data_IF_403947540043
#
_entry.id   IF_403947540043
#
_cell.length_a   1.000
_cell.length_b   1.000
_cell.length_c   1.000
_cell.angle_alpha   90.00
_cell.angle_beta   90.00
_cell.angle_gamma   90.00
#
_symmetry.space_group_name_H-M   'P 1'
#
loop_
_entity.id
_entity.type
_entity.pdbx_description
1 polymer ?
#
# COMPACT_ATOMS: atom_id res chain seq x y z
N UNK A 1 3.49 53.99 66.31
CA UNK A 1 3.49 54.82 67.59
C UNK A 1 5.49 54.46 67.76
N UNK A 2 5.96 55.77 67.51
CA UNK A 2 7.17 55.88 67.80
C UNK A 2 7.53 57.13 67.57
N UNK A 3 7.52 58.51 68.35
CA UNK A 3 8.13 59.87 68.70
C UNK A 3 9.41 59.93 67.55
N UNK A 4 9.42 60.29 66.70
CA UNK A 4 10.89 60.67 66.48
C UNK A 4 11.00 62.05 66.78
N UNK A 5 11.46 62.41 68.14
CA UNK A 5 11.61 63.26 68.77
C UNK A 5 13.23 63.89 68.18
N UNK A 6 13.50 64.56 66.50
CA UNK A 6 14.37 64.48 66.10
C UNK A 6 14.98 65.64 67.43
N UNK A 7 15.80 65.69 67.44
CA UNK A 7 16.89 66.84 68.53
C UNK A 7 16.98 68.03 67.01
N UNK A 8 16.43 69.07 67.01
CA UNK A 8 16.93 70.31 66.89
C UNK A 8 18.15 70.86 67.33
N UNK A 9 19.31 70.48 67.04
CA UNK A 9 20.38 71.34 66.80
C UNK A 9 20.12 72.20 66.74
N UNK A 10 20.61 73.36 67.94
CA UNK A 10 20.69 74.81 67.69
C UNK A 10 21.96 75.45 66.94
N UNK A 11 21.34 75.88 66.08
CA UNK A 11 22.03 77.04 65.05
C UNK A 11 23.41 77.59 65.58
N UNK A 12 24.45 76.74 65.10
CA UNK A 12 25.38 77.14 65.87
C UNK A 12 26.11 78.27 64.95
N UNK A 13 26.43 79.63 65.69
CA UNK A 13 27.19 80.44 64.72
C UNK A 13 28.32 79.98 64.10
N UNK A 14 28.16 79.40 62.68
CA UNK A 14 29.37 79.22 61.79
C UNK A 14 30.04 80.37 61.57
N UNK A 15 31.55 79.60 61.97
CA UNK A 15 32.61 80.74 61.95
C UNK A 15 32.55 81.07 60.82
N UNK A 16 32.00 82.44 60.16
CA UNK A 16 32.01 82.99 59.04
C UNK A 16 33.67 83.79 58.42
N UNK A 17 34.27 83.19 57.70
CA UNK A 17 35.74 83.44 57.76
C UNK A 17 35.63 84.54 56.44
N UNK A 18 34.41 84.63 55.78
CA UNK A 18 34.13 86.04 55.32
C UNK A 18 34.06 87.34 55.56
N UNK A 19 33.77 87.28 56.71
CA UNK A 19 33.54 88.22 58.08
C UNK A 19 34.83 88.62 58.63
N UNK A 20 35.85 87.99 58.49
CA UNK A 20 36.97 88.30 59.33
C UNK A 20 37.47 90.02 58.89
N UNK A 21 37.51 91.20 59.62
CA UNK A 21 38.08 92.20 59.24
C UNK A 21 39.66 92.59 59.12
N UNK A 22 40.17 92.53 57.83
CA UNK A 22 41.64 92.61 57.38
C UNK A 22 42.18 93.36 58.00
N UNK A 23 41.48 94.65 58.21
CA UNK A 23 42.49 96.24 59.38
C UNK A 23 42.54 95.44 60.74
N UNK A 24 42.17 94.63 61.21
CA UNK A 24 42.47 93.94 62.58
C UNK A 24 43.25 93.27 62.95
N UNK A 25 43.90 92.89 61.56
CA UNK A 25 45.09 92.03 61.26
C UNK A 25 46.22 92.87 62.42
N UNK A 26 47.03 92.17 63.35
CA UNK A 26 48.32 93.06 64.09
C UNK A 26 48.64 93.12 62.84
N UNK A 27 49.52 92.29 61.89
CA UNK A 27 50.29 92.86 60.71
C UNK A 27 50.39 93.94 59.97
N UNK A 28 48.81 94.45 60.03
CA UNK A 28 48.64 95.86 59.07
C UNK A 28 48.63 96.67 59.93
N UNK A 29 47.85 96.80 60.86
CA UNK A 29 47.69 97.64 62.16
C UNK A 29 48.88 98.57 61.98
N UNK A 30 48.34 99.87 62.09
CA UNK A 30 49.38 100.72 62.06
C UNK A 30 49.90 101.45 60.80
N UNK A 31 49.99 100.56 59.69
CA UNK A 31 50.99 100.59 58.49
C UNK A 31 50.75 101.32 57.54
N UNK A 32 49.15 102.07 57.94
CA UNK A 32 49.03 103.19 56.97
C UNK A 32 49.26 104.36 57.07
N UNK A 33 49.51 104.68 58.56
CA UNK A 33 49.58 105.23 59.24
C UNK A 33 51.42 105.61 59.06
N UNK A 34 51.98 104.65 58.98
CA UNK A 34 53.73 104.34 58.87
C UNK A 34 53.90 104.68 57.64
N UNK A 35 53.06 104.39 56.42
CA UNK A 35 53.58 104.39 54.85
C UNK A 35 53.50 105.97 54.46
N UNK A 36 52.07 106.47 55.35
CA UNK A 36 51.66 107.98 54.97
C UNK A 36 53.46 108.54 55.54
N UNK A 37 53.24 108.50 56.28
CA UNK A 37 54.66 109.28 57.42
C UNK A 37 56.17 108.73 56.59
N UNK A 38 56.16 108.11 56.19
CA UNK A 38 57.41 107.41 54.87
C UNK A 38 57.36 108.29 53.84
N UNK A 39 56.38 108.38 53.28
CA UNK A 39 56.13 109.25 51.98
C UNK A 39 56.20 110.85 52.71
N UNK A 40 55.71 111.19 53.49
CA UNK A 40 55.72 112.49 53.98
C UNK A 40 57.48 112.94 54.41
N UNK A 41 58.16 112.39 55.06
CA UNK A 41 60.05 112.07 55.18
C UNK A 41 60.64 112.21 53.95
N UNK A 42 60.13 111.23 53.08
CA UNK A 42 60.96 111.09 51.80
C UNK A 42 59.90 111.60 50.22
N UNK A 43 60.17 113.18 50.34
CA UNK A 43 59.33 113.92 49.22
C UNK A 43 60.18 113.04 47.74
N UNK A 44 59.02 113.35 46.87
CA UNK A 44 59.83 112.91 45.82
C UNK A 44 61.19 114.22 45.08
N UNK A 45 61.88 114.34 44.84
CA UNK A 45 63.67 114.74 44.71
C UNK A 45 63.74 114.86 43.11
N UNK A 46 63.91 115.71 42.44
CA UNK A 46 64.01 116.12 41.05
C UNK A 46 65.28 115.95 41.00
N UNK A 47 66.09 115.58 40.00
CA UNK A 47 67.50 114.97 39.80
C UNK A 47 68.14 116.09 38.79
N UNK A 48 69.07 116.96 39.35
CA UNK A 48 69.19 118.35 38.76
C UNK A 48 71.00 118.71 38.56
N UNK A 49 71.42 117.59 39.99
CA UNK A 49 72.99 117.93 40.11
C UNK A 49 73.32 116.47 41.27
N UNK A 50 74.59 116.12 41.36
CA UNK A 50 74.90 114.93 41.87
C UNK A 50 74.44 114.48 43.73
N UNK A 51 74.08 116.03 44.01
CA UNK A 51 73.34 116.37 45.50
C UNK A 51 71.94 115.83 45.90
N UNK A 52 71.09 115.91 44.63
CA UNK A 52 69.64 115.73 44.75
C UNK A 52 69.78 114.43 44.05
N UNK A 53 70.83 113.87 43.36
CA UNK A 53 70.69 112.67 42.70
C UNK A 53 70.98 111.34 44.21
N UNK A 54 71.99 111.58 45.00
CA UNK A 54 71.90 111.18 46.43
C UNK A 54 70.95 111.07 47.02
N UNK A 55 70.61 112.36 47.53
CA UNK A 55 69.11 112.47 48.03
C UNK A 55 67.74 111.62 47.70
N UNK A 56 67.84 111.71 46.12
CA UNK A 56 66.86 111.23 45.40
C UNK A 56 66.73 109.46 45.67
N UNK A 57 67.99 109.11 46.14
CA UNK A 57 68.46 107.83 45.83
C UNK A 57 68.03 106.89 47.37
N UNK A 58 68.64 107.52 48.26
CA UNK A 58 68.51 107.42 49.84
C UNK A 58 66.40 107.22 50.02
N UNK A 59 66.09 108.63 49.51
CA UNK A 59 64.13 108.16 49.60
C UNK A 59 63.95 107.17 48.98
N UNK A 60 64.29 106.92 47.60
CA UNK A 60 64.09 105.50 46.36
C UNK A 60 64.15 104.15 47.66
N UNK A 61 65.14 104.47 48.16
CA UNK A 61 65.39 103.13 49.07
C UNK A 61 64.62 102.96 50.03
N UNK A 62 64.58 103.98 50.73
CA UNK A 62 63.31 104.49 51.99
C UNK A 62 62.20 103.63 51.32
N UNK A 63 61.58 104.46 50.29
CA UNK A 63 60.19 103.75 50.02
C UNK A 63 59.93 102.09 49.36
N UNK A 64 61.19 102.04 49.04
CA UNK A 64 61.42 100.51 48.20
C UNK A 64 61.61 99.60 49.26
N UNK A 65 61.86 99.80 50.82
CA UNK A 65 61.84 99.16 51.70
C UNK A 65 60.96 98.85 52.55
N UNK A 66 60.21 100.20 52.55
CA UNK A 66 58.51 100.28 53.40
C UNK A 66 57.18 99.26 52.14
N UNK A 67 57.57 99.59 50.67
CA UNK A 67 56.62 99.08 49.95
C UNK A 67 56.90 97.14 50.33
N UNK A 68 58.41 96.77 50.33
CA UNK A 68 59.12 95.46 51.06
C UNK A 68 58.04 94.71 52.36
N UNK A 69 58.14 95.75 52.90
CA UNK A 69 57.28 95.44 54.48
C UNK A 69 56.28 94.83 54.15
N UNK A 70 55.82 95.56 53.57
CA UNK A 70 54.09 95.35 53.51
C UNK A 70 53.46 94.08 52.35
N UNK A 71 54.83 93.69 51.49
CA UNK A 71 54.95 92.34 50.84
C UNK A 71 55.30 91.34 51.91
N UNK A 72 56.03 91.38 52.66
CA UNK A 72 56.47 90.49 53.63
C UNK A 72 55.34 89.88 54.48
N UNK A 73 54.86 91.26 54.89
CA UNK A 73 53.27 90.56 55.83
C UNK A 73 52.68 89.97 55.08
N UNK A 74 51.74 90.50 54.25
CA UNK A 74 51.13 89.94 52.96
C UNK A 74 51.51 88.32 52.45
N UNK A 75 52.82 88.25 52.14
CA UNK A 75 53.14 86.88 52.28
C UNK A 75 53.16 85.85 53.91
N UNK A 76 53.47 86.70 54.71
CA UNK A 76 53.37 85.89 56.08
C UNK A 76 51.32 85.44 56.94
N UNK A 77 50.43 86.52 55.93
CA UNK A 77 49.28 86.57 56.38
C UNK A 77 48.76 85.28 55.70
N UNK A 78 49.34 85.20 53.87
CA UNK A 78 48.66 83.71 52.95
C UNK A 78 49.15 82.45 53.92
N UNK A 79 50.81 82.79 54.40
CA UNK A 79 51.17 81.08 55.01
C UNK A 79 50.49 80.72 56.11
N UNK A 80 49.82 81.76 57.01
CA UNK A 80 48.93 81.32 58.57
C UNK A 80 47.44 80.65 58.10
N UNK A 81 47.20 81.90 57.25
CA UNK A 81 45.72 81.32 56.28
C UNK A 81 46.14 79.74 55.52
N UNK A 82 47.21 79.01 55.11
CA UNK A 82 47.23 78.11 54.34
C UNK A 82 47.39 76.88 55.41
N UNK A 83 48.36 77.17 56.53
CA UNK A 83 48.25 76.48 57.88
C UNK A 83 46.93 76.18 58.78
N UNK A 84 45.85 77.62 58.59
CA UNK A 84 44.70 77.28 59.08
C UNK A 84 44.21 76.08 58.72
N UNK A 85 44.18 76.31 57.04
CA UNK A 85 43.38 75.50 56.21
C UNK A 85 43.78 74.20 56.18
N UNK A 86 45.12 73.55 55.97
CA UNK A 86 45.89 72.36 56.57
C UNK A 86 45.51 71.82 58.00
N UNK A 87 45.64 72.42 59.23
CA UNK A 87 44.85 72.14 59.85
C UNK A 87 43.33 71.57 60.19
N UNK A 88 42.69 72.32 59.48
CA UNK A 88 41.35 72.17 59.32
C UNK A 88 41.02 70.40 58.43
N UNK A 89 42.12 70.71 57.36
CA UNK A 89 41.96 69.30 56.56
C UNK A 89 42.54 68.18 57.70
N UNK A 90 43.36 68.59 58.59
CA UNK A 90 43.96 67.55 59.48
C UNK A 90 42.71 67.08 60.35
N UNK A 91 42.33 67.35 61.06
CA UNK A 91 40.94 67.84 61.81
C UNK A 91 40.10 66.89 61.27
N UNK A 92 39.73 67.12 60.12
CA UNK A 92 38.35 66.24 59.20
C UNK A 92 39.16 65.07 58.89
N UNK A 93 40.33 64.58 58.54
CA UNK A 93 40.60 63.18 58.39
C UNK A 93 40.34 62.42 59.45
N UNK A 94 41.34 63.21 60.80
CA UNK A 94 40.75 62.42 62.18
C UNK A 94 39.41 62.09 62.42
N UNK A 95 38.72 62.80 62.26
CA UNK A 95 36.81 62.70 62.38
C UNK A 95 36.62 61.73 61.13
N UNK A 96 37.27 61.75 59.77
CA UNK A 96 36.99 60.74 58.72
C UNK A 96 37.50 59.13 59.79
N UNK A 97 38.84 59.08 60.25
CA UNK A 97 39.45 58.20 60.87
C UNK A 97 38.77 57.70 61.75
N UNK A 98 37.96 58.10 62.30
CA UNK A 98 37.14 57.31 63.37
C UNK A 98 36.15 56.55 62.76
N UNK A 99 35.24 56.71 61.79
CA UNK A 99 34.11 55.96 61.63
C UNK A 99 34.59 55.05 60.29
N UNK A 100 35.45 55.52 59.89
CA UNK A 100 36.01 54.66 58.44
C UNK A 100 36.68 53.20 58.49
N UNK A 101 36.89 53.10 59.56
CA UNK A 101 37.74 51.03 60.27
C UNK A 101 36.22 50.68 60.52
N UNK A 102 35.27 51.29 60.64
CA UNK A 102 33.78 50.61 61.57
C UNK A 102 33.01 50.40 60.14
N UNK A 103 32.76 51.68 59.14
CA UNK A 103 32.49 51.66 58.35
C UNK A 103 33.18 50.21 57.05
N UNK A 104 34.05 50.58 56.60
CA UNK A 104 35.16 49.33 55.88
C UNK A 104 34.69 47.49 56.81
N UNK A 105 34.52 47.81 58.08
CA UNK A 105 34.20 46.80 58.26
C UNK A 105 32.97 45.75 58.47
N UNK A 106 32.02 47.23 58.02
CA UNK A 106 30.76 46.71 57.97
C UNK A 106 30.36 46.56 57.20
N UNK A 107 31.18 46.76 55.61
CA UNK A 107 31.05 46.48 54.47
C UNK A 107 31.56 45.29 53.95
N UNK A 108 32.53 44.74 54.66
CA UNK A 108 32.92 43.53 54.77
C UNK A 108 32.12 42.32 55.12
N UNK A 109 31.24 42.73 55.93
CA UNK A 109 30.61 41.61 56.88
C UNK A 109 29.47 41.41 55.67
N UNK A 110 28.67 42.90 55.57
CA UNK A 110 27.54 42.59 54.63
C UNK A 110 27.68 41.31 53.62
N UNK A 111 28.65 42.25 52.71
CA UNK A 111 29.20 41.35 51.48
C UNK A 111 29.83 40.23 51.77
N UNK A 112 30.42 39.67 52.66
CA UNK A 112 30.40 38.09 52.99
C UNK A 112 28.94 37.81 53.35
N UNK A 113 27.89 38.14 54.29
CA UNK A 113 26.76 37.49 54.39
C UNK A 113 26.18 37.37 52.87
N UNK A 114 25.99 38.12 51.96
CA UNK A 114 25.56 38.48 50.68
C UNK A 114 26.11 37.00 49.88
N UNK A 115 27.67 36.94 50.01
CA UNK A 115 28.13 35.81 49.05
C UNK A 115 27.26 34.70 49.37
N UNK A 116 27.55 34.40 50.84
CA UNK A 116 27.03 33.29 51.66
C UNK A 116 25.85 32.88 51.35
N UNK A 117 24.69 34.09 51.28
CA UNK A 117 23.76 33.97 50.93
C UNK A 117 22.78 33.12 49.19
N UNK A 118 23.99 34.08 48.54
CA UNK A 118 23.92 33.21 47.02
C UNK A 118 24.50 32.09 46.83
N UNK A 119 25.60 31.87 47.82
CA UNK A 119 25.81 30.42 47.60
C UNK A 119 25.00 29.29 48.09
N UNK A 120 24.36 29.73 49.16
CA UNK A 120 23.11 28.71 49.68
C UNK A 120 21.96 28.56 48.75
N UNK A 121 21.64 29.94 48.19
CA UNK A 121 20.54 29.70 47.33
C UNK A 121 20.87 29.25 45.64
N UNK A 122 22.16 29.26 45.35
CA UNK A 122 22.68 28.25 44.50
C UNK A 122 22.67 27.13 44.07
N UNK A 123 23.35 26.40 46.01
CA UNK A 123 23.48 25.22 46.31
C UNK A 123 21.58 24.49 46.51
N UNK A 124 20.97 25.17 47.41
CA UNK A 124 19.54 25.15 46.61
C UNK A 124 18.50 24.26 45.71
N UNK A 125 19.42 25.53 44.72
CA UNK A 125 18.96 25.26 43.38
C UNK A 125 19.65 23.83 42.38
N UNK A 126 20.95 23.94 42.86
CA UNK A 126 22.00 22.52 42.70
C UNK A 126 20.90 21.14 43.14
N UNK A 127 20.60 21.22 44.51
CA UNK A 127 20.06 20.08 44.70
C UNK A 127 18.54 20.02 44.48
N UNK A 128 17.86 20.76 43.83
CA UNK A 128 16.59 20.72 43.28
C UNK A 128 16.33 20.47 41.63
N UNK A 129 17.29 21.03 41.43
CA UNK A 129 17.83 20.01 39.73
C UNK A 129 18.30 18.64 40.04
N UNK A 130 19.03 18.31 40.98
CA UNK A 130 19.56 16.86 41.40
C UNK A 130 18.50 16.23 41.61
N UNK A 131 17.49 16.19 42.18
CA UNK A 131 16.37 15.55 42.44
C UNK A 131 15.60 15.35 41.54
N UNK A 132 15.11 16.69 40.64
CA UNK A 132 14.47 16.60 39.54
C UNK A 132 15.11 15.41 38.64
N UNK A 133 16.39 15.65 38.31
CA UNK A 133 16.99 15.11 37.47
C UNK A 133 16.81 13.34 37.70
N UNK A 134 17.38 12.89 39.71
CA UNK A 134 17.03 11.47 39.82
C UNK A 134 16.01 10.93 39.79
N UNK A 135 14.43 12.08 40.09
CA UNK A 135 13.42 11.31 39.34
C UNK A 135 13.31 10.60 37.80
N UNK A 136 13.79 11.99 37.07
CA UNK A 136 13.73 11.41 35.15
C UNK A 136 14.38 10.07 34.79
N UNK A 137 15.55 9.88 36.00
CA UNK A 137 16.37 8.98 35.56
C UNK A 137 15.27 7.52 35.94
N UNK A 138 15.15 7.47 37.39
CA UNK A 138 14.27 6.35 37.81
C UNK A 138 13.31 6.35 36.85
N UNK A 139 12.66 7.21 36.23
CA UNK A 139 11.46 7.10 35.37
C UNK A 139 12.30 6.24 34.14
N UNK A 140 12.88 6.86 33.59
CA UNK A 140 13.48 6.40 32.28
C UNK A 140 14.21 4.81 32.84
N UNK A 141 14.48 4.67 33.44
CA UNK A 141 15.03 2.99 33.93
C UNK A 141 14.41 2.50 33.86
N UNK A 142 12.94 2.98 34.90
CA UNK A 142 11.66 2.04 34.46
C UNK A 142 11.22 1.50 33.37
N UNK A 143 11.19 2.56 32.35
CA UNK A 143 10.57 2.29 30.99
C UNK A 143 11.19 1.87 30.10
N UNK A 144 12.70 1.83 29.78
CA UNK A 144 14.18 1.12 29.20
C UNK A 144 13.34 -0.31 29.74
N UNK A 145 13.34 -0.32 31.04
CA UNK A 145 13.55 -2.01 31.53
C UNK A 145 12.37 -2.61 30.96
N UNK A 146 11.19 -2.08 31.27
CA UNK A 146 9.60 -2.36 30.57
C UNK A 146 9.90 -2.47 29.10
N UNK A 147 10.60 -1.79 28.42
CA UNK A 147 10.82 -1.93 26.88
C UNK A 147 11.83 -2.93 26.04
N UNK A 148 12.63 -3.24 27.15
CA UNK A 148 13.20 -4.37 27.10
C UNK A 148 12.81 -5.31 27.20
N UNK A 149 11.96 -5.54 28.21
CA UNK A 149 11.33 -6.89 28.41
C UNK A 149 10.31 -7.64 27.27
N UNK A 150 9.33 -6.18 27.37
CA UNK A 150 8.53 -6.72 25.45
C UNK A 150 9.49 -6.95 24.54
N UNK A 151 9.95 -6.37 24.25
CA UNK A 151 11.28 -6.74 22.92
C UNK A 151 11.34 -8.11 23.01
N UNK A 152 12.29 -8.61 23.97
CA UNK A 152 12.47 -10.07 24.28
C UNK A 152 11.39 -10.91 24.54
N UNK A 153 10.08 -10.63 24.36
CA UNK A 153 8.41 -11.16 24.86
C UNK A 153 8.23 -12.49 23.75
N UNK A 154 8.27 -13.59 23.94
CA UNK A 154 7.80 -14.54 23.03
C UNK A 154 6.54 -14.70 23.05
N UNK A 155 5.75 -15.84 22.44
CA UNK A 155 4.20 -16.58 22.77
C UNK A 155 4.35 -17.15 24.01
N UNK A 156 5.29 -18.17 24.09
CA UNK A 156 4.80 -18.74 25.85
C UNK A 156 5.06 -17.53 27.17
N UNK A 157 5.58 -16.90 27.09
CA UNK A 157 6.38 -16.51 28.00
C UNK A 157 5.15 -14.99 28.39
N UNK A 158 4.21 -14.56 27.21
CA UNK A 158 3.22 -13.51 27.50
C UNK A 158 2.81 -13.61 28.78
N UNK A 159 2.05 -14.17 29.51
CA UNK A 159 1.15 -14.65 30.52
C UNK A 159 2.10 -14.22 32.05
N UNK A 160 3.17 -14.93 31.98
CA UNK A 160 4.30 -14.44 32.26
C UNK A 160 4.60 -13.01 32.80
N UNK A 161 4.46 -12.54 31.58
CA UNK A 161 5.00 -10.94 31.61
C UNK A 161 3.86 -10.10 31.74
N UNK A 162 2.31 -10.44 31.29
CA UNK A 162 1.72 -9.24 31.85
C UNK A 162 1.37 -9.70 33.32
N UNK A 163 1.47 -10.75 33.98
CA UNK A 163 1.43 -10.66 35.37
C UNK A 163 2.59 -9.60 36.75
N UNK A 164 3.75 -9.55 35.11
CA UNK A 164 5.04 -9.02 35.94
C UNK A 164 4.79 -7.35 35.83
N UNK A 165 4.06 -7.06 34.82
CA UNK A 165 3.63 -5.79 34.94
C UNK A 165 2.35 -5.14 35.40
N UNK A 166 1.85 -6.00 35.76
CA UNK A 166 0.65 -5.55 36.41
C UNK A 166 0.90 -5.44 38.14
N UNK A 167 1.61 -6.40 38.87
CA UNK A 167 2.39 -6.45 39.62
C UNK A 167 3.49 -5.27 40.12
N UNK A 168 4.26 -4.80 38.87
CA UNK A 168 5.72 -4.21 39.28
C UNK A 168 5.56 -2.35 38.41
N UNK A 169 4.72 -2.76 37.57
CA UNK A 169 5.03 -1.34 36.69
C UNK A 169 3.57 -0.82 36.93
N UNK A 170 2.27 -1.19 36.07
CA UNK A 170 0.97 -0.38 36.86
C UNK A 170 0.31 -0.25 37.85
N UNK A 171 1.38 -0.47 38.95
CA UNK A 171 0.92 -0.28 40.23
C UNK A 171 1.90 0.47 40.94
N UNK A 172 2.95 0.91 40.30
CA UNK A 172 4.07 1.67 40.88
C UNK A 172 3.35 3.14 41.11
N UNK A 173 3.18 3.39 42.54
CA UNK A 173 3.08 4.54 43.54
C UNK A 173 3.64 5.76 42.33
N UNK A 174 2.90 6.26 42.07
CA UNK A 174 3.03 7.64 40.82
C UNK A 174 3.47 9.24 42.18
N UNK A 175 3.04 8.58 42.80
CA UNK A 175 3.37 10.30 43.74
C UNK A 175 4.74 10.36 43.97
N UNK A 176 5.41 9.13 43.81
CA UNK A 176 6.96 9.37 44.07
C UNK A 176 7.89 10.00 43.00
N UNK A 177 7.19 10.57 42.24
CA UNK A 177 7.44 11.03 41.03
C UNK A 177 7.17 12.71 41.07
N UNK A 178 6.49 12.70 41.96
CA UNK A 178 6.19 14.51 42.04
C UNK A 178 5.82 15.55 41.21
N UNK A 179 6.34 15.64 40.45
CA UNK A 179 6.16 17.43 39.60
C UNK A 179 6.29 16.29 38.24
N UNK A 180 6.60 15.16 37.98
CA UNK A 180 6.74 14.68 36.72
C UNK A 180 5.66 13.07 36.94
N UNK A 181 4.60 13.23 37.64
CA UNK A 181 3.38 11.94 37.47
C UNK A 181 3.01 12.04 36.24
N UNK A 182 2.59 13.09 35.80
CA UNK A 182 2.15 13.22 34.18
C UNK A 182 3.42 12.63 32.97
N UNK A 183 4.20 12.27 32.88
CA UNK A 183 5.51 12.62 31.94
C UNK A 183 5.13 10.96 32.22
N UNK A 184 5.38 10.43 33.86
CA UNK A 184 5.48 8.71 34.43
C UNK A 184 3.95 8.10 33.06
N UNK A 185 2.50 8.86 33.93
CA UNK A 185 2.11 8.30 33.11
C UNK A 185 1.48 8.48 31.72
N UNK A 186 1.91 9.58 31.30
CA UNK A 186 2.05 9.15 29.62
C UNK A 186 3.27 8.13 29.04
N UNK A 187 4.12 8.12 29.64
CA UNK A 187 5.56 6.76 28.91
C UNK A 187 4.41 5.38 29.42
N UNK A 188 3.79 5.68 30.76
CA UNK A 188 3.48 3.95 31.37
C UNK A 188 2.39 3.71 30.19
N UNK A 189 1.39 4.61 29.28
CA UNK A 189 0.49 4.05 28.43
C UNK A 189 0.77 3.98 27.57
N UNK A 190 2.29 4.54 26.70
CA UNK A 190 2.65 4.09 25.73
C UNK A 190 3.44 3.04 25.93
N UNK A 191 3.88 2.17 27.26
CA UNK A 191 4.22 1.19 27.36
C UNK A 191 2.92 0.14 27.42
N UNK A 192 2.10 0.18 27.91
CA UNK A 192 0.94 -0.83 28.00
C UNK A 192 0.20 -0.78 26.37
N UNK A 193 0.59 0.39 25.46
CA UNK A 193 0.23 0.22 24.03
C UNK A 193 1.04 -1.15 23.51
N UNK A 194 2.47 -0.31 23.88
CA UNK A 194 3.44 -1.14 22.88
C UNK A 194 3.41 -2.95 23.16
N UNK A 195 3.13 -2.81 24.42
CA UNK A 195 2.99 -4.40 25.26
C UNK A 195 1.59 -5.42 24.45
N UNK A 196 0.46 -4.42 24.60
CA UNK A 196 -0.76 -4.72 24.21
C UNK A 196 -0.77 -5.11 22.61
N UNK A 197 -0.01 -4.67 21.62
CA UNK A 197 0.44 -4.42 20.35
C UNK A 197 1.21 -5.83 20.17
N UNK A 198 2.55 -5.67 20.97
CA UNK A 198 3.54 -7.18 20.91
C UNK A 198 2.73 -8.38 20.73
N UNK A 199 1.88 -8.63 22.06
CA UNK A 199 1.03 -9.61 22.63
C UNK A 199 0.42 -10.16 21.69
N UNK A 200 -0.34 -8.94 20.82
CA UNK A 200 -1.46 -9.26 19.71
C UNK A 200 -0.53 -9.97 18.26
N UNK A 201 0.08 -8.97 17.99
CA UNK A 201 1.15 -9.75 16.71
C UNK A 201 1.89 -11.35 17.28
N UNK A 202 2.02 -11.29 18.13
CA UNK A 202 2.69 -13.14 18.84
C UNK A 202 1.59 -13.98 18.46
N UNK A 203 0.39 -13.83 19.21
CA UNK A 203 -1.19 -14.58 19.02
C UNK A 203 -1.41 -14.85 17.47
N UNK A 204 -1.42 -13.72 16.74
CA UNK A 204 -1.49 -13.71 15.68
C UNK A 204 -0.60 -14.27 14.97
N UNK A 205 0.38 -14.65 14.99
CA UNK A 205 1.71 -14.99 14.35
C UNK A 205 1.59 -17.18 14.66
N UNK A 206 1.03 -17.13 16.10
CA UNK A 206 1.30 -18.51 16.72
C UNK A 206 0.39 -18.87 15.47
N UNK A 207 -0.94 -18.23 15.91
CA UNK A 207 -2.69 -18.66 14.98
C UNK A 207 -1.77 -19.03 13.53
N UNK A 208 -1.52 -17.86 12.95
CA UNK A 208 -0.89 -18.83 11.85
C UNK A 208 0.23 -20.04 11.66
N UNK A 209 0.88 -20.21 12.72
CA UNK A 209 1.93 -21.12 12.55
C UNK A 209 1.18 -22.48 12.89
N UNK A 210 -0.01 -22.47 13.99
CA UNK A 210 -1.04 -23.87 14.15
C UNK A 210 -1.65 -24.12 12.67
N UNK A 211 -2.40 -22.74 11.84
CA UNK A 211 -3.01 -22.99 10.78
C UNK A 211 -2.25 -23.79 9.77
N UNK A 212 -0.71 -23.15 9.35
CA UNK A 212 -0.09 -23.87 8.71
C UNK A 212 0.12 -25.37 8.83
N UNK A 213 -0.07 -25.65 10.20
CA UNK A 213 0.41 -27.15 10.59
C UNK A 213 -0.54 -28.07 10.28
N UNK A 214 -1.85 -27.52 10.44
CA UNK A 214 -3.06 -28.04 10.38
C UNK A 214 -3.28 -28.24 8.79
N UNK A 215 -2.92 -27.13 8.06
CA UNK A 215 -2.88 -27.12 5.63
C UNK A 215 -2.02 -28.22 5.92
N UNK A 216 -0.60 -28.05 6.52
CA UNK A 216 0.05 -28.97 5.92
C UNK A 216 -0.18 -30.74 6.39
N UNK A 217 -0.69 -30.74 7.45
CA UNK A 217 -1.42 -32.28 7.71
C UNK A 217 -2.57 -32.81 6.86
N UNK A 218 -3.23 -31.79 6.55
CA UNK A 218 -4.65 -32.12 5.50
C UNK A 218 -3.67 -32.48 4.36
N UNK A 219 -2.70 -31.24 3.87
CA UNK A 219 -2.33 -31.66 2.61
C UNK A 219 -1.76 -33.21 2.36
N UNK A 220 -1.08 -33.58 3.66
CA UNK A 220 -0.61 -35.22 3.56
C UNK A 220 -1.80 -36.31 3.33
N UNK A 221 -2.64 -35.88 4.32
CA UNK A 221 -4.01 -36.52 4.09
C UNK A 221 -4.43 -36.70 2.61
N UNK A 222 -4.84 -35.81 2.64
CA UNK A 222 -5.45 -35.61 1.06
C UNK A 222 -4.53 -36.40 -0.12
N UNK A 223 -3.03 -36.26 0.26
CA UNK A 223 -2.01 -36.35 -0.81
C UNK A 223 -1.96 -38.34 -0.50
N UNK A 224 -1.90 -38.96 0.30
CA UNK A 224 -2.75 -40.02 0.78
C UNK A 224 -3.17 -41.14 0.48
N UNK A 225 -4.54 -40.25 0.16
CA UNK A 225 -6.20 -40.70 0.04
C UNK A 225 -5.85 -40.77 -1.79
N UNK A 226 -5.16 -39.62 -2.23
CA UNK A 226 -5.31 -39.29 -3.55
C UNK A 226 -4.31 -40.58 -4.15
N UNK A 227 -3.04 -40.77 -3.55
CA UNK A 227 -2.07 -42.18 -3.75
C UNK A 227 -2.97 -43.18 -3.90
N UNK A 228 -3.72 -43.59 -2.54
CA UNK A 228 -4.47 -44.72 -2.85
C UNK A 228 -5.62 -45.13 -3.56
N UNK A 229 -6.58 -44.05 -4.05
CA UNK A 229 -7.53 -43.46 -5.00
C UNK A 229 -6.03 -44.14 -6.65
N UNK A 230 -5.61 -43.76 -6.99
CA UNK A 230 -4.78 -44.17 -7.81
C UNK A 230 -3.84 -45.51 -7.88
N UNK A 231 -3.54 -45.82 -6.27
CA UNK A 231 -3.48 -47.41 -6.60
C UNK A 231 -4.15 -48.60 -6.44
N UNK A 232 -5.55 -48.09 -6.20
CA UNK A 232 -6.59 -48.79 -6.40
C UNK A 232 -7.44 -48.68 -8.05
N UNK A 233 -7.19 -47.50 -8.39
CA UNK A 233 -7.53 -47.43 -9.93
C UNK A 233 -6.76 -47.98 -11.05
N UNK A 234 -5.20 -47.99 -10.72
CA UNK A 234 -4.40 -48.79 -11.51
C UNK A 234 -4.47 -50.33 -11.16
N UNK A 235 -4.72 -50.95 -9.77
CA UNK A 235 -5.14 -52.43 -10.00
C UNK A 235 -6.93 -52.56 -10.29
N UNK A 236 -7.68 -51.69 -10.55
CA UNK A 236 -8.98 -51.84 -11.20
C UNK A 236 -8.55 -51.94 -12.94
N UNK A 237 -7.38 -51.26 -13.40
CA UNK A 237 -7.07 -51.14 -15.13
C UNK A 237 -6.60 -51.81 -14.73
N UNK A 238 -5.40 -52.84 -14.07
CA UNK A 238 -4.86 -53.73 -14.15
C UNK A 238 -5.66 -54.97 -14.51
N UNK A 239 -6.81 -55.03 -13.64
CA UNK A 239 -7.63 -56.33 -13.22
C UNK A 239 -8.15 -55.78 -14.38
N UNK A 240 -9.06 -54.91 -15.31
CA UNK A 240 -9.94 -55.12 -15.72
C UNK A 240 -9.29 -55.36 -17.56
N UNK A 241 -7.98 -54.88 -17.62
CA UNK A 241 -7.22 -55.63 -18.83
C UNK A 241 -6.99 -57.24 -18.93
N UNK A 242 -6.79 -57.87 -17.57
CA UNK A 242 -6.85 -59.55 -17.13
C UNK A 242 -7.78 -59.75 -17.78
N UNK A 243 -8.45 -59.23 -17.63
CA UNK A 243 -10.46 -59.70 -17.95
C UNK A 243 -10.61 -59.50 -19.84
N UNK A 244 -9.49 -58.44 -19.79
CA UNK A 244 -10.50 -57.90 -21.46
C UNK A 244 -9.57 -59.55 -22.12
N UNK A 245 -8.19 -59.44 -21.81
CA UNK A 245 -7.52 -60.65 -22.21
C UNK A 245 -8.10 -61.73 -21.77
N UNK A 246 -8.26 -62.10 -20.86
CA UNK A 246 -9.12 -63.86 -20.79
C UNK A 246 -10.57 -63.78 -21.73
N UNK A 247 -10.99 -62.30 -21.78
CA UNK A 247 -12.31 -62.66 -22.85
C UNK A 247 -12.10 -62.84 -24.07
N UNK A 248 -11.13 -61.93 -24.78
CA UNK A 248 -10.45 -61.37 -25.95
C UNK A 248 -9.99 -63.50 -26.08
N UNK A 249 -8.94 -64.14 -25.54
CA UNK A 249 -8.81 -65.38 -25.77
C UNK A 249 -9.84 -66.27 -25.62
N UNK A 250 -11.37 -66.35 -25.03
CA UNK A 250 -12.27 -67.06 -24.86
C UNK A 250 -12.98 -66.76 -26.33
N UNK A 251 -12.90 -65.32 -26.87
CA UNK A 251 -13.81 -65.30 -28.10
C UNK A 251 -13.34 -65.56 -29.51
N UNK A 252 -11.63 -65.81 -29.17
CA UNK A 252 -10.73 -66.37 -29.96
C UNK A 252 -10.48 -67.65 -30.33
N UNK A 253 -11.09 -68.47 -29.15
CA UNK A 253 -11.19 -70.15 -29.26
C UNK A 253 -12.66 -70.21 -29.50
N UNK A 254 -14.25 -69.70 -28.86
CA UNK A 254 -14.66 -69.51 -30.18
C UNK A 254 -14.76 -69.33 -31.46
N UNK A 255 -14.46 -68.25 -31.66
CA UNK A 255 -14.38 -68.11 -33.07
C UNK A 255 -13.49 -69.52 -34.09
N UNK A 256 -12.40 -69.74 -33.03
CA UNK A 256 -11.63 -71.07 -34.17
C UNK A 256 -12.59 -72.38 -33.84
N UNK A 257 -13.47 -72.50 -33.21
CA UNK A 257 -14.55 -73.37 -32.90
C UNK A 257 -15.36 -73.44 -33.88
N UNK A 258 -16.04 -72.18 -33.94
CA UNK A 258 -16.99 -72.14 -35.20
C UNK A 258 -16.65 -71.92 -36.42
N UNK A 259 -14.95 -71.98 -37.13
CA UNK A 259 -14.95 -71.93 -38.07
C UNK A 259 -14.39 -73.32 -38.11
N UNK A 260 -14.02 -74.06 -37.31
CA UNK A 260 -13.75 -75.60 -37.98
C UNK A 260 -15.16 -76.08 -37.61
N UNK A 261 -15.90 -75.78 -37.19
CA UNK A 261 -17.36 -76.46 -37.36
C UNK A 261 -18.15 -75.64 -38.75
N UNK A 262 -18.07 -74.86 -39.21
CA UNK A 262 -18.42 -74.79 -40.45
C UNK A 262 -17.46 -75.03 -41.72
N UNK A 263 -16.05 -75.31 -41.79
CA UNK A 263 -15.64 -75.83 -42.22
C UNK A 263 -15.57 -77.43 -42.44
N UNK A 264 -16.06 -78.04 -41.45
CA UNK A 264 -16.88 -79.61 -40.54
C UNK A 264 -17.84 -79.60 -41.71
N UNK A 265 -19.23 -78.39 -41.60
CA UNK A 265 -20.28 -78.56 -42.48
C UNK A 265 -19.85 -78.28 -43.87
N UNK A 266 -18.86 -77.69 -44.40
CA UNK A 266 -18.98 -77.26 -45.72
C UNK A 266 -18.05 -78.45 -46.39
N UNK A 267 -17.69 -79.49 -45.59
CA UNK A 267 -17.32 -80.85 -46.24
C UNK A 267 -18.09 -81.45 -46.48
N UNK A 268 -19.17 -81.35 -45.26
CA UNK A 268 -20.47 -82.41 -45.29
C UNK A 268 -21.17 -82.28 -46.17
N UNK A 269 -22.04 -80.99 -46.78
CA UNK A 269 -22.12 -80.35 -48.06
C UNK A 269 -22.27 -80.52 -49.03
N UNK A 270 -20.63 -80.12 -49.25
CA UNK A 270 -19.64 -80.73 -50.74
C UNK A 270 -19.86 -83.04 -50.82
N UNK A 271 -19.30 -83.55 -49.98
CA UNK A 271 -19.92 -85.00 -49.86
C UNK A 271 -21.29 -84.80 -50.31
N UNK A 272 -22.28 -84.59 -49.29
CA UNK A 272 -24.01 -84.60 -50.09
C UNK A 272 -23.98 -84.17 -50.98
N UNK A 273 -23.46 -82.97 -52.12
CA UNK A 273 -23.83 -82.73 -53.37
C UNK A 273 -23.29 -83.59 -54.52
N UNK A 274 -22.21 -84.17 -54.28
CA UNK A 274 -21.30 -85.37 -55.15
C UNK A 274 -22.33 -86.32 -54.91
N UNK A 275 -22.84 -87.07 -54.14
CA UNK A 275 -23.75 -87.93 -53.89
C UNK A 275 -25.16 -87.76 -54.95
N UNK A 276 -25.86 -85.96 -55.01
CA UNK A 276 -26.89 -86.27 -55.24
C UNK A 276 -26.57 -86.01 -56.92
N UNK A 277 -25.23 -85.83 -57.02
CA UNK A 277 -24.53 -85.23 -58.86
C UNK A 277 -24.63 -86.62 -59.09
N UNK A 278 -24.39 -87.78 -58.60
CA UNK A 278 -24.14 -89.05 -59.02
C UNK A 278 -25.51 -89.59 -59.05
N UNK A 279 -26.51 -89.34 -58.30
CA UNK A 279 -27.82 -90.10 -58.44
C UNK A 279 -28.59 -89.40 -59.01
N UNK A 280 -28.57 -88.29 -59.82
CA UNK A 280 -29.02 -87.17 -61.09
C UNK A 280 -28.57 -87.87 -61.84
N UNK A 281 -27.64 -88.43 -62.09
CA UNK A 281 -26.80 -88.98 -63.19
C UNK A 281 -27.14 -90.52 -63.63
N UNK A 282 -27.44 -91.01 -62.51
CA UNK A 282 -27.46 -92.33 -62.64
C UNK A 282 -29.28 -92.76 -63.29
N UNK A 283 -30.14 -91.60 -62.84
CA UNK A 283 -31.28 -91.20 -63.23
C UNK A 283 -31.90 -90.40 -64.73
N UNK A 284 -30.55 -89.73 -65.25
CA UNK A 284 -30.51 -89.25 -66.64
C UNK A 284 -30.17 -90.91 -67.51
N UNK A 285 -29.68 -91.65 -67.17
CA UNK A 285 -28.65 -92.76 -67.91
C UNK A 285 -29.86 -93.28 -67.98
N UNK A 286 -31.11 -93.76 -67.06
CA UNK A 286 -32.19 -94.50 -67.05
C UNK A 286 -32.96 -93.84 -68.35
N UNK A 287 -33.38 -92.40 -67.88
CA UNK A 287 -34.49 -91.82 -69.07
C UNK A 287 -33.86 -92.10 -70.80
N UNK A 288 -32.78 -91.83 -70.78
CA UNK A 288 -32.15 -91.79 -72.25
C UNK A 288 -32.40 -93.30 -72.77
N UNK A 289 -32.08 -94.43 -71.82
CA UNK A 289 -32.17 -95.50 -72.39
C UNK A 289 -33.89 -96.08 -72.92
N UNK A 290 -34.55 -95.38 -71.94
CA UNK A 290 -36.10 -95.83 -72.07
C UNK A 290 -36.60 -95.38 -73.21
N UNK A 291 -36.41 -93.89 -73.38
CA UNK A 291 -36.83 -93.21 -74.82
C UNK A 291 -36.23 -94.00 -76.17
N UNK A 292 -34.73 -94.55 -76.05
CA UNK A 292 -34.48 -94.91 -77.18
C UNK A 292 -35.26 -96.15 -77.84
N UNK A 293 -36.33 -96.74 -76.95
CA UNK A 293 -37.06 -97.96 -77.05
C UNK A 293 -38.36 -97.36 -77.43
N UNK A 294 -38.75 -96.43 -77.41
CA UNK A 294 -40.01 -95.96 -77.92
C UNK A 294 -39.84 -94.60 -78.89
N UNK A 295 -39.10 -94.71 -79.65
CA UNK A 295 -38.44 -93.86 -80.60
C UNK A 295 -38.55 -94.92 -81.86
N UNK A 296 -37.91 -95.83 -81.07
CA UNK A 296 -38.13 -97.08 -82.74
C UNK A 296 -39.29 -97.92 -82.90
N UNK A 297 -39.89 -98.07 -81.88
CA UNK A 297 -41.69 -98.39 -82.00
C UNK A 297 -42.59 -97.57 -83.05
N UNK A 298 -42.68 -96.02 -82.41
CA UNK A 298 -43.43 -94.96 -83.20
C UNK A 298 -42.72 -94.73 -84.76
N UNK A 299 -42.23 -95.09 -85.19
CA UNK A 299 -41.87 -94.59 -86.86
C UNK A 299 -42.39 -95.77 -87.37
N UNK A 300 -42.97 -97.05 -87.06
CA UNK A 300 -43.72 -98.49 -87.50
C UNK A 300 -45.28 -98.23 -87.75
N UNK A 301 -45.93 -97.30 -86.95
CA UNK A 301 -47.57 -97.04 -86.88
C UNK A 301 -47.85 -95.97 -87.78
N UNK A 302 -46.69 -95.12 -87.83
CA UNK A 302 -47.17 -93.58 -88.51
C UNK A 302 -47.40 -93.80 -89.52
N UNK A 303 -47.51 -94.92 -90.53
CA UNK A 303 -47.30 -95.19 -92.22
C UNK A 303 -48.69 -95.83 -92.33
N UNK A 304 -49.30 -96.06 -91.81
CA UNK A 304 -50.99 -96.80 -91.65
C UNK A 304 -51.68 -96.34 -91.43
N UNK A 305 -52.18 -95.32 -90.57
CA UNK A 305 -53.18 -94.66 -90.03
C UNK A 305 -53.34 -93.20 -90.82
N UNK A 306 -52.63 -92.91 -91.82
CA UNK A 306 -52.41 -91.35 -92.86
C UNK A 306 -53.53 -91.48 -93.51
N UNK A 307 -54.41 -92.32 -94.36
CA UNK A 307 -55.44 -92.47 -95.04
C UNK A 307 -56.57 -92.76 -94.56
N UNK A 308 -57.10 -92.18 -93.20
CA UNK A 308 -58.45 -92.97 -92.92
C UNK A 308 -59.23 -91.66 -92.02
N UNK A 309 -58.25 -90.88 -91.37
CA UNK A 309 -58.82 -89.69 -90.49
C UNK A 309 -58.81 -88.47 -91.22
N UNK A 310 -59.02 -88.36 -92.36
CA UNK A 310 -59.22 -87.14 -93.07
C UNK A 310 -61.39 -87.00 -93.07
N UNK A 311 -61.59 -87.30 -92.92
CA UNK A 311 -63.31 -87.27 -92.95
C UNK A 311 -63.85 -86.79 -91.13
N UNK A 312 -63.52 -86.67 -90.57
CA UNK A 312 -64.11 -86.89 -89.22
C UNK A 312 -63.85 -85.79 -87.96
N UNK A 313 -62.72 -84.63 -87.87
CA UNK A 313 -62.92 -83.78 -86.95
C UNK A 313 -62.53 -82.69 -87.16
N UNK A 314 -63.91 -82.47 -88.20
CA UNK A 314 -63.79 -80.65 -88.31
C UNK A 314 -64.91 -80.22 -87.37
N UNK A 315 -65.45 -80.76 -86.58
CA UNK A 315 -66.60 -80.40 -85.82
C UNK A 315 -67.05 -80.45 -84.14
N UNK A 316 -65.64 -80.69 -83.84
CA UNK A 316 -65.57 -81.21 -82.01
C UNK A 316 -64.63 -80.47 -81.23
N UNK A 317 -64.26 -79.52 -81.46
CA UNK A 317 -63.43 -78.43 -80.96
C UNK A 317 -63.64 -76.97 -80.69
N UNK A 318 -64.79 -76.56 -81.19
CA UNK A 318 -65.46 -75.05 -80.78
C UNK A 318 -66.08 -75.28 -79.17
N UNK A 319 -65.09 -75.93 -78.17
CA UNK A 319 -65.94 -75.86 -76.81
C UNK A 319 -64.87 -75.99 -76.17
N UNK A 320 -63.34 -75.75 -76.28
CA UNK A 320 -62.25 -75.43 -75.00
C UNK A 320 -61.87 -74.09 -75.14
N UNK A 321 -62.52 -73.22 -75.77
CA UNK A 321 -62.81 -71.43 -75.53
C UNK A 321 -63.81 -71.61 -74.24
N UNK A 322 -62.99 -71.37 -72.83
CA UNK A 322 -63.55 -70.97 -71.52
C UNK A 322 -62.25 -70.44 -70.78
N UNK A 323 -61.04 -70.63 -70.84
CA UNK A 323 -60.14 -70.02 -69.79
C UNK A 323 -59.03 -69.37 -69.66
N UNK A 324 -59.35 -69.37 -71.18
CA UNK A 324 -57.77 -68.54 -71.68
C UNK A 324 -57.78 -67.42 -72.56
N UNK A 325 -58.53 -66.72 -72.50
CA UNK A 325 -58.52 -65.14 -72.92
C UNK A 325 -57.68 -64.10 -72.39
N UNK A 326 -56.31 -64.53 -72.25
CA UNK A 326 -55.37 -63.67 -73.55
C UNK A 326 -56.76 -62.52 -74.19
N UNK A 327 -55.54 -61.60 -74.18
CA UNK A 327 -55.54 -60.12 -74.52
C UNK A 327 -56.24 -59.25 -74.29
N UNK A 328 -56.30 -58.22 -73.53
CA UNK A 328 -54.45 -57.51 -73.42
C UNK A 328 -54.52 -56.49 -74.66
N UNK A 329 -55.80 -56.02 -75.35
CA UNK A 329 -55.69 -54.81 -76.20
C UNK A 329 -56.79 -53.81 -75.66
N UNK A 330 -57.37 -54.09 -74.82
CA UNK A 330 -57.84 -52.30 -74.23
C UNK A 330 -57.27 -51.71 -73.31
N UNK A 331 -56.23 -51.95 -72.26
CA UNK A 331 -55.36 -51.48 -71.24
C UNK A 331 -54.03 -50.67 -72.18
N UNK A 332 -53.46 -50.46 -73.25
CA UNK A 332 -53.13 -49.76 -73.91
C UNK A 332 -53.99 -48.20 -74.59
N UNK A 333 -55.13 -48.52 -74.40
CA UNK A 333 -55.79 -46.93 -75.00
C UNK A 333 -55.99 -46.20 -73.59
N UNK A 334 -56.05 -46.73 -72.06
CA UNK A 334 -56.54 -46.19 -71.56
C UNK A 334 -55.77 -45.25 -70.33
N UNK A 335 -54.00 -46.05 -70.75
CA UNK A 335 -52.75 -45.26 -70.11
C UNK A 335 -52.40 -43.75 -70.92
N UNK A 336 -52.51 -43.78 -72.16
CA UNK A 336 -52.06 -42.72 -73.04
C UNK A 336 -53.50 -41.50 -72.71
N UNK A 337 -54.31 -41.56 -72.13
CA UNK A 337 -55.23 -40.59 -71.94
C UNK A 337 -55.36 -40.13 -70.09
N UNK A 338 -54.36 -40.81 -69.69
CA UNK A 338 -54.65 -40.84 -67.90
C UNK A 338 -53.15 -39.90 -67.92
N UNK A 339 -51.83 -40.12 -68.70
CA UNK A 339 -50.53 -39.50 -68.14
C UNK A 339 -50.59 -37.72 -68.98
N UNK A 340 -51.31 -37.63 -70.07
CA UNK A 340 -51.50 -36.24 -70.30
C UNK A 340 -52.67 -35.40 -69.94
N UNK A 341 -53.67 -36.33 -69.18
CA UNK A 341 -54.05 -35.16 -67.93
C UNK A 341 -53.43 -34.89 -66.69
N UNK A 342 -52.93 -35.46 -66.16
CA UNK A 342 -51.84 -35.78 -65.27
C UNK A 342 -51.06 -34.40 -65.31
N UNK A 343 -50.36 -33.71 -66.57
CA UNK A 343 -49.33 -32.93 -66.37
C UNK A 343 -50.13 -31.67 -66.86
N UNK A 344 -51.07 -32.05 -67.30
CA UNK A 344 -51.77 -30.37 -67.37
C UNK A 344 -52.69 -29.66 -66.21
N UNK A 345 -53.26 -30.77 -65.03
CA UNK A 345 -53.71 -30.74 -63.65
C UNK A 345 -52.64 -30.08 -63.22
N UNK A 346 -51.74 -30.28 -63.51
CA UNK A 346 -50.03 -30.04 -62.09
C UNK A 346 -49.61 -28.50 -62.68
N UNK A 347 -50.28 -27.82 -63.86
CA UNK A 347 -49.85 -26.30 -64.13
C UNK A 347 -49.94 -25.18 -63.17
N UNK A 348 -51.40 -25.11 -62.64
CA UNK A 348 -51.95 -24.53 -61.33
C UNK A 348 -51.27 -24.22 -60.58
N UNK A 349 -50.62 -25.39 -59.87
CA UNK A 349 -49.49 -25.61 -58.84
C UNK A 349 -48.17 -25.39 -58.84
N UNK A 350 -47.69 -26.15 -59.69
CA UNK A 350 -46.36 -25.31 -60.06
C UNK A 350 -46.88 -23.85 -60.06
N UNK A 351 -47.35 -23.18 -60.98
CA UNK A 351 -47.55 -21.95 -60.79
C UNK A 351 -47.54 -21.02 -59.31
N UNK A 352 -48.13 -21.86 -58.68
CA UNK A 352 -48.37 -21.05 -57.11
C UNK A 352 -47.05 -21.60 -56.45
N UNK A 353 -46.15 -22.69 -56.63
CA UNK A 353 -45.33 -22.74 -55.85
C UNK A 353 -44.21 -21.10 -56.56
N UNK A 354 -44.29 -21.16 -57.98
CA UNK A 354 -43.30 -20.12 -58.35
C UNK A 354 -43.45 -18.56 -57.79
N UNK A 355 -45.13 -18.28 -57.61
CA UNK A 355 -45.50 -17.31 -57.21
C UNK A 355 -45.49 -17.06 -56.01
N UNK A 356 -45.51 -17.95 -54.80
CA UNK A 356 -44.37 -18.29 -53.70
C UNK A 356 -43.16 -17.78 -53.35
N UNK A 357 -42.63 -18.43 -53.96
CA UNK A 357 -41.09 -18.18 -53.99
C UNK A 357 -40.82 -16.81 -54.71
N UNK A 358 -41.64 -16.37 -55.95
CA UNK A 358 -40.94 -15.26 -56.29
C UNK A 358 -41.88 -14.17 -54.80
N UNK A 359 -42.81 -14.35 -54.19
CA UNK A 359 -42.61 -13.53 -52.91
C UNK A 359 -42.55 -13.47 -51.92
N UNK A 360 -40.95 -14.60 -52.14
CA UNK A 360 -40.10 -14.06 -50.23
C UNK A 360 -39.03 -13.59 -51.03
N UNK A 361 -39.12 -12.88 -52.45
CA UNK A 361 -37.89 -12.44 -53.22
C UNK A 361 -37.82 -10.87 -53.47
N UNK A 362 -39.18 -10.13 -52.29
CA UNK A 362 -39.68 -8.42 -52.00
C UNK A 362 -39.17 -8.13 -51.01
N UNK A 363 -38.48 -7.29 -50.79
CA UNK A 363 -39.00 -6.36 -49.58
C UNK A 363 -38.64 -6.69 -48.07
N UNK A 364 -37.43 -6.59 -47.77
CA UNK A 364 -36.78 -6.60 -46.16
C UNK A 364 -36.00 -5.16 -46.69
N UNK A 365 -36.60 -3.81 -46.12
CA UNK A 365 -35.52 -2.84 -46.20
C UNK A 365 -34.42 -2.95 -45.44
N UNK A 366 -33.14 -2.60 -46.30
CA UNK A 366 -32.05 -3.19 -45.77
C UNK A 366 -31.57 -2.26 -44.58
N UNK A 367 -31.39 -3.02 -43.17
CA UNK A 367 -31.21 -2.38 -42.16
C UNK A 367 -29.73 -1.30 -42.25
N UNK A 368 -29.96 0.03 -41.66
CA UNK A 368 -28.90 0.80 -41.79
C UNK A 368 -27.66 0.13 -41.21
N UNK A 369 -26.71 -0.70 -41.43
CA UNK A 369 -25.23 -1.15 -40.75
C UNK A 369 -24.44 -0.63 -41.01
N UNK A 370 -24.12 0.19 -39.99
CA UNK A 370 -22.59 1.42 -39.76
C UNK A 370 -21.24 0.48 -40.16
N UNK A 371 -21.37 -0.24 -39.86
CA UNK A 371 -19.66 -1.21 -39.96
C UNK A 371 -19.62 -1.70 -41.35
N UNK A 372 -18.76 -1.31 -41.96
CA UNK A 372 -18.37 -1.42 -43.76
C UNK A 372 -18.36 -3.29 -44.12
N UNK A 373 -17.28 -3.73 -42.94
CA UNK A 373 -17.16 -5.67 -43.20
C UNK A 373 -18.66 -5.95 -42.47
N UNK A 374 -19.24 -6.01 -42.13
CA UNK A 374 -20.64 -6.74 -41.59
C UNK A 374 -21.44 -6.57 -42.88
N UNK A 375 -21.37 -4.82 -43.55
CA UNK A 375 -22.19 -4.60 -44.31
C UNK A 375 -22.42 -5.09 -45.30
N UNK A 376 -20.44 -5.55 -45.83
CA UNK A 376 -20.49 -6.59 -47.51
C UNK A 376 -20.57 -8.18 -46.95
N UNK A 377 -20.80 -8.53 -45.70
CA UNK A 377 -21.13 -10.26 -45.30
C UNK A 377 -22.67 -10.06 -45.58
N UNK A 378 -23.39 -8.78 -44.60
CA UNK A 378 -24.62 -9.02 -45.25
C UNK A 378 -25.50 -9.11 -46.44
N UNK A 379 -24.40 -8.04 -47.58
CA UNK A 379 -24.50 -7.80 -48.62
C UNK A 379 -24.64 -9.68 -49.82
N UNK A 380 -23.85 -9.69 -49.23
CA UNK A 380 -22.83 -11.41 -49.69
C UNK A 380 -23.94 -12.59 -49.19
N UNK A 381 -24.70 -12.42 -48.14
CA UNK A 381 -25.33 -13.39 -47.28
C UNK A 381 -27.00 -13.43 -48.48
N UNK A 382 -27.48 -12.03 -48.50
CA UNK A 382 -28.67 -11.70 -49.04
C UNK A 382 -28.49 -12.01 -50.69
N UNK A 383 -27.63 -11.95 -51.25
CA UNK A 383 -26.86 -12.40 -52.84
C UNK A 383 -27.19 -14.29 -52.96
N UNK A 384 -26.58 -14.85 -51.78
CA UNK A 384 -26.76 -16.14 -51.92
C UNK A 384 -28.15 -16.49 -52.00
N UNK A 385 -29.08 -15.99 -50.79
CA UNK A 385 -30.02 -16.49 -50.67
C UNK A 385 -31.30 -15.80 -51.99
N UNK A 386 -30.79 -15.15 -52.73
CA UNK A 386 -31.67 -14.63 -54.19
C UNK A 386 -31.57 -15.75 -55.25
N UNK A 387 -30.19 -15.97 -55.28
CA UNK A 387 -29.65 -17.22 -56.20
C UNK A 387 -29.96 -18.26 -55.68
N UNK A 388 -30.07 -18.90 -54.67
CA UNK A 388 -30.62 -20.24 -54.16
C UNK A 388 -32.70 -20.37 -55.03
N UNK A 389 -33.02 -19.06 -54.42
CA UNK A 389 -34.42 -18.39 -54.95
C UNK A 389 -34.12 -18.61 -56.39
N UNK A 390 -33.56 -18.05 -57.20
CA UNK A 390 -33.60 -18.15 -58.36
C UNK A 390 -33.55 -19.71 -59.14
N UNK A 391 -32.57 -20.44 -58.19
CA UNK A 391 -32.27 -21.75 -58.79
C UNK A 391 -33.67 -22.76 -58.55
N UNK A 392 -33.62 -22.71 -57.39
CA UNK A 392 -35.32 -23.05 -56.88
C UNK A 392 -36.53 -22.66 -58.17
N UNK A 393 -36.56 -21.75 -58.26
CA UNK A 393 -37.91 -21.36 -59.41
C UNK A 393 -37.32 -22.03 -60.70
N UNK A 394 -36.53 -22.04 -60.80
CA UNK A 394 -35.85 -23.03 -62.78
C UNK A 394 -35.57 -23.84 -62.48
N UNK A 395 -35.54 -24.73 -61.40
CA UNK A 395 -36.13 -26.09 -61.03
C UNK A 395 -37.44 -26.80 -61.55
N UNK A 396 -38.31 -25.65 -60.72
CA UNK A 396 -39.85 -26.07 -60.42
C UNK A 396 -40.08 -25.73 -62.10
N UNK A 397 -39.88 -24.69 -62.48
CA UNK A 397 -40.33 -24.81 -64.12
C UNK A 397 -40.11 -25.72 -65.00
N UNK A 398 -39.33 -26.18 -64.83
CA UNK A 398 -38.41 -27.43 -65.73
C UNK A 398 -38.56 -28.51 -65.21
N UNK A 399 -39.51 -28.84 -64.02
CA UNK A 399 -39.77 -30.02 -63.45
C UNK A 399 -41.26 -30.71 -64.71
N UNK A 400 -40.85 -32.25 -65.56
CA UNK A 400 -41.74 -32.82 -66.52
C UNK A 400 -42.90 -33.63 -65.23
#
# INVERSE_FOLDING_TARGET
>A
MSNENTPTMPEQNLFQIENVNVNSLPELQGMKEKQLQIVKDNPFVEITDNKTYDDAKKSRTTLVTARTEIQNQDKLIASKIKKFREAVAGVSEELIAITRPYEDKQQAEVKRWEEAKEKEKLEKARLEEERKTNIKNLINSIIDEATTKINKLSFETIESLKLYFEQNIFKTDVSQFEEFELDFNEKLMLIKNTLSSKIKTLEEAEAQRLEKIKMDEERKQIAEAQAKLLADQKAAEEKAAADRKSEEARLAKIKADQEAELEAQRKKLADEKERQDAELKAQQDKIDAENKKIQDEKNRIAKEEADKIAAEKAEQQAKEESDRKAKEAEDAKKRAKAEAARLESLKPEKQKAVEFLQSLQYSIDDPEITDEKLKEELVNAMKRIQDAISDSISAIKNFK
#
